data_IF_593358528597
#
_entry.id   IF_593358528597
#
_cell.length_a   1.000
_cell.length_b   1.000
_cell.length_c   1.000
_cell.angle_alpha   90.00
_cell.angle_beta   90.00
_cell.angle_gamma   90.00
#
_symmetry.space_group_name_H-M   'P 1'
#
loop_
_entity.id
_entity.type
_entity.pdbx_description
1 polymer ?
#
# COMPACT_ATOMS: atom_id res chain seq x y z
N UNK A 1 20.36 5.54 -15.05
CA UNK A 1 18.88 4.63 -14.80
C UNK A 1 18.09 4.37 -15.66
N UNK A 2 18.39 3.40 -16.47
CA UNK A 2 17.22 2.78 -17.27
C UNK A 2 15.92 3.17 -17.40
N UNK A 3 15.05 4.33 -17.79
CA UNK A 3 13.73 4.45 -17.00
C UNK A 3 13.19 3.61 -18.47
N UNK A 4 12.78 2.28 -17.65
CA UNK A 4 12.32 0.77 -18.52
C UNK A 4 10.60 1.73 -18.56
N UNK A 5 10.48 1.62 -19.83
CA UNK A 5 9.04 2.01 -20.60
C UNK A 5 8.09 3.01 -19.91
N UNK A 6 7.80 4.11 -20.56
CA UNK A 6 6.61 4.62 -20.29
C UNK A 6 5.69 4.07 -21.05
N UNK A 7 5.41 2.56 -20.04
CA UNK A 7 4.51 1.55 -20.09
C UNK A 7 3.38 2.63 -19.21
N UNK A 8 2.52 3.73 -19.91
CA UNK A 8 1.53 4.16 -19.04
C UNK A 8 1.06 3.47 -18.02
N UNK A 9 1.46 4.01 -17.03
CA UNK A 9 1.05 3.06 -15.53
C UNK A 9 -0.61 3.58 -15.24
N UNK A 10 -1.23 2.54 -15.87
CA UNK A 10 -2.91 2.72 -16.23
C UNK A 10 -3.35 1.74 -14.66
N UNK A 11 -4.52 2.36 -14.21
CA UNK A 11 -5.05 1.51 -12.80
C UNK A 11 -4.57 1.34 -12.04
N UNK A 12 -4.02 0.60 -11.32
CA UNK A 12 -4.04 0.21 -9.39
C UNK A 12 -2.08 0.84 -10.10
N UNK A 13 -1.78 0.24 -11.11
CA UNK A 13 -0.24 0.56 -10.90
C UNK A 13 0.03 1.90 -11.54
N UNK A 14 -0.78 2.86 -11.35
CA UNK A 14 -0.67 4.15 -11.45
C UNK A 14 -0.65 4.98 -10.48
N UNK A 15 -0.93 4.37 -9.04
CA UNK A 15 -1.33 4.73 -7.85
C UNK A 15 -0.10 3.99 -6.71
N UNK A 16 0.01 2.56 -7.09
CA UNK A 16 1.04 1.87 -6.30
C UNK A 16 1.70 1.25 -7.64
N UNK A 17 2.90 1.40 -7.55
CA UNK A 17 4.34 1.55 -8.07
C UNK A 17 5.75 1.78 -7.29
N UNK A 18 6.76 1.26 -7.69
CA UNK A 18 7.75 1.69 -7.44
C UNK A 18 8.73 2.28 -7.78
N UNK A 19 8.59 3.05 -9.22
CA UNK A 19 9.04 3.56 -9.60
C UNK A 19 8.78 5.04 -9.90
N UNK A 20 7.91 5.64 -9.40
CA UNK A 20 7.09 6.84 -9.02
C UNK A 20 7.37 7.18 -7.43
N UNK A 21 7.88 8.67 -7.13
CA UNK A 21 8.15 9.01 -5.72
C UNK A 21 6.07 8.96 -5.30
N UNK A 22 5.06 9.04 -5.96
CA UNK A 22 3.69 8.81 -5.21
C UNK A 22 3.46 7.51 -5.41
N UNK A 23 3.68 6.82 -6.13
CA UNK A 23 3.75 5.24 -6.13
C UNK A 23 3.89 4.44 -4.64
N UNK A 24 5.24 4.72 -4.32
CA UNK A 24 6.21 4.29 -3.36
C UNK A 24 5.53 5.16 -2.27
N UNK A 25 5.46 6.43 -2.13
CA UNK A 25 4.71 6.73 -0.97
C UNK A 25 3.52 5.98 -0.45
N UNK A 26 2.00 6.14 -1.86
CA UNK A 26 0.93 5.34 -1.85
C UNK A 26 0.92 3.50 -1.26
N UNK A 27 2.40 2.82 -1.66
CA UNK A 27 2.35 1.87 -0.90
C UNK A 27 2.89 1.33 0.50
N UNK A 28 3.67 2.62 0.82
CA UNK A 28 3.80 2.70 2.08
C UNK A 28 2.56 2.79 3.21
N UNK A 29 1.81 4.20 2.54
CA UNK A 29 0.61 4.28 3.56
C UNK A 29 -0.09 3.22 3.33
N UNK A 30 -0.43 2.40 2.54
CA UNK A 30 -1.36 1.38 2.38
C UNK A 30 -1.17 0.02 3.35
N UNK A 31 0.59 0.13 3.98
CA UNK A 31 1.13 -0.80 4.32
C UNK A 31 0.76 -0.73 6.00
N UNK A 32 1.24 1.00 6.30
CA UNK A 32 0.71 1.50 7.51
C UNK A 32 -1.01 1.20 7.95
N UNK A 33 -1.47 1.51 6.99
CA UNK A 33 -2.99 1.63 7.13
C UNK A 33 -3.48 0.12 7.20
N UNK A 34 -3.08 -1.20 6.48
CA UNK A 34 -3.34 -2.65 6.88
C UNK A 34 -2.70 -2.97 8.21
N UNK A 35 -1.71 -2.55 8.55
CA UNK A 35 -1.24 -3.10 9.93
C UNK A 35 -1.83 -2.36 10.80
N UNK A 36 -2.34 -1.21 11.00
CA UNK A 36 -2.79 -0.75 11.88
C UNK A 36 -4.35 -1.13 11.68
N UNK A 37 -4.70 -1.92 10.96
CA UNK A 37 -6.66 -2.09 10.81
C UNK A 37 -6.20 -3.57 11.12
N UNK A 38 -4.99 -4.63 11.21
CA UNK A 38 -5.42 -5.66 11.64
C UNK A 38 -4.87 -5.92 13.42
N UNK A 39 -4.05 -4.76 13.86
CA UNK A 39 -3.69 -4.46 15.52
C UNK A 39 -5.17 -4.03 15.88
N UNK A 40 -6.16 -2.85 14.86
CA UNK A 40 -7.11 -2.86 15.41
C UNK A 40 -8.33 -4.16 15.62
N UNK A 41 -8.27 -4.88 14.84
CA UNK A 41 -8.90 -6.10 14.54
C UNK A 41 -8.57 -6.74 15.38
N UNK A 42 -7.46 -7.26 15.50
CA UNK A 42 -7.18 -7.91 16.81
C UNK A 42 -7.56 -7.79 18.38
N UNK A 43 -7.24 -6.42 18.80
CA UNK A 43 -7.73 -5.65 20.02
C UNK A 43 -9.49 -5.98 20.27
N UNK A 44 -10.03 -5.62 19.12
CA UNK A 44 -11.82 -5.68 19.22
C UNK A 44 -12.42 -6.69 19.20
N UNK A 45 -11.17 -8.01 18.72
CA UNK A 45 -11.58 -9.04 18.65
C UNK A 45 -12.07 -9.99 20.21
N UNK A 46 -13.27 -10.07 20.84
CA UNK A 46 -13.83 -10.65 21.81
C UNK A 46 -12.55 -11.74 22.24
N UNK A 47 -12.30 -11.64 23.73
CA UNK A 47 -11.17 -12.76 24.15
C UNK A 47 -12.70 -13.50 24.33
N UNK A 48 -12.60 -14.78 24.36
CA UNK A 48 -13.87 -15.74 25.12
C UNK A 48 -13.54 -15.66 26.68
N UNK A 49 -14.01 -15.04 27.52
CA UNK A 49 -14.34 -15.33 28.56
C UNK A 49 -13.78 -16.71 29.52
#
# INVERSE_FOLDING_TARGET
MAGGDDAKLTGLSKYFNGTTTAGRANVGKATYAVIGLIIAYNMMKPKKK
#
